data_IF_897680791209
#
_entry.id   IF_897680791209
#
_cell.length_a   1.000
_cell.length_b   1.000
_cell.length_c   1.000
_cell.angle_alpha   90.00
_cell.angle_beta   90.00
_cell.angle_gamma   90.00
#
_symmetry.space_group_name_H-M   'P 1'
#
loop_
_entity.id
_entity.type
_entity.pdbx_description
1 polymer ?
#
# COMPACT_ATOMS: atom_id res chain seq x y z
N UNK A 1 24.41 -26.63 17.02
CA UNK A 1 23.51 -27.20 16.03
C UNK A 1 22.25 -28.20 16.74
N UNK A 2 21.07 -27.14 16.43
CA UNK A 2 19.77 -27.59 16.89
C UNK A 2 18.75 -26.89 15.66
N UNK A 3 19.08 -27.54 14.64
CA UNK A 3 17.74 -27.43 13.54
C UNK A 3 16.49 -27.85 13.91
N UNK A 4 15.67 -26.30 14.02
CA UNK A 4 14.17 -26.78 13.61
C UNK A 4 13.48 -25.54 12.69
N UNK A 5 13.48 -26.37 11.49
CA UNK A 5 12.33 -26.30 10.07
C UNK A 5 11.03 -26.96 10.75
N UNK A 6 10.26 -25.30 10.73
CA UNK A 6 9.27 -25.64 10.92
C UNK A 6 7.81 -24.13 9.39
N UNK A 7 8.05 -24.31 8.85
CA UNK A 7 7.34 -23.87 7.33
C UNK A 7 5.66 -23.74 8.07
N UNK A 8 5.92 -22.34 8.68
CA UNK A 8 4.41 -21.79 8.97
C UNK A 8 4.21 -20.89 7.71
N UNK A 9 3.06 -21.65 6.60
CA UNK A 9 2.45 -21.21 5.45
C UNK A 9 1.50 -20.59 6.01
N UNK A 10 1.13 -19.41 6.53
CA UNK A 10 0.48 -18.25 6.54
C UNK A 10 -0.64 -18.24 5.07
N UNK A 11 -1.94 -19.54 5.88
CA UNK A 11 -3.23 -19.67 4.90
C UNK A 11 -4.07 -18.32 5.76
N UNK A 12 -4.06 -17.13 4.82
CA UNK A 12 -5.13 -15.97 4.80
C UNK A 12 -6.02 -16.40 4.40
N UNK A 13 -6.75 -17.40 4.56
CA UNK A 13 -8.49 -18.25 4.25
C UNK A 13 -9.11 -16.95 4.44
N UNK A 14 -9.46 -15.45 4.12
CA UNK A 14 -10.44 -14.82 4.23
C UNK A 14 -11.82 -15.61 3.71
N UNK A 15 -12.30 -15.76 4.36
CA UNK A 15 -13.53 -16.33 4.50
C UNK A 15 -15.07 -15.42 4.20
N UNK A 16 -14.63 -15.33 2.40
CA UNK A 16 -15.92 -13.96 2.55
C UNK A 16 -17.26 -14.35 2.88
N UNK A 17 -17.87 -13.95 4.01
CA UNK A 17 -19.17 -13.52 4.29
C UNK A 17 -19.65 -12.31 3.24
N UNK A 18 -20.82 -12.44 2.58
CA UNK A 18 -21.09 -11.62 2.03
C UNK A 18 -21.83 -10.02 3.19
N UNK A 19 -20.96 -9.81 3.34
CA UNK A 19 -21.81 -8.24 4.33
C UNK A 19 -21.65 -7.07 3.55
N UNK A 20 -22.43 -6.42 3.71
CA UNK A 20 -22.82 -5.08 3.05
C UNK A 20 -21.78 -4.35 3.46
N UNK A 21 -20.76 -3.24 3.49
CA UNK A 21 -20.39 -2.46 3.99
C UNK A 21 -21.52 -1.24 4.29
N UNK A 22 -21.57 -0.84 5.58
CA UNK A 22 -22.08 0.64 6.14
C UNK A 22 -21.12 2.03 5.83
N UNK A 23 -22.05 2.85 5.74
CA UNK A 23 -21.20 4.15 5.41
C UNK A 23 -19.73 4.34 6.64
N UNK A 24 -20.08 4.05 7.87
CA UNK A 24 -19.15 4.66 8.88
C UNK A 24 -17.60 3.72 8.45
N UNK A 25 -18.32 2.16 8.17
CA UNK A 25 -17.05 1.30 7.63
C UNK A 25 -16.32 1.98 6.50
N UNK A 26 -16.82 2.31 5.28
CA UNK A 26 -16.32 2.51 4.13
C UNK A 26 -15.89 4.04 4.09
N UNK A 27 -15.79 4.50 5.12
CA UNK A 27 -15.04 5.90 5.42
C UNK A 27 -14.01 5.49 6.14
N UNK A 28 -13.80 4.56 6.93
CA UNK A 28 -12.99 4.15 7.83
C UNK A 28 -11.57 3.18 6.72
N UNK A 29 -12.45 2.59 5.70
CA UNK A 29 -11.30 2.21 4.69
C UNK A 29 -10.91 2.45 4.05
N UNK A 30 -11.79 3.97 3.47
CA UNK A 30 -10.79 4.48 2.59
C UNK A 30 -9.50 5.56 3.47
N UNK A 31 -10.24 6.29 4.80
CA UNK A 31 -8.76 6.74 5.23
C UNK A 31 -7.91 6.21 5.69
N UNK A 32 -8.33 4.83 6.03
CA UNK A 32 -6.76 3.35 6.41
C UNK A 32 -6.11 3.46 4.71
N UNK A 33 -6.57 3.80 3.77
CA UNK A 33 -5.84 3.18 2.45
C UNK A 33 -5.61 4.81 2.03
N UNK A 34 -5.67 5.66 2.62
CA UNK A 34 -5.20 7.26 2.20
C UNK A 34 -3.94 7.66 2.82
N UNK A 35 -4.18 7.02 4.46
CA UNK A 35 -2.68 7.09 4.73
C UNK A 35 -1.48 6.17 4.46
N UNK A 36 -2.19 5.07 4.29
CA UNK A 36 -1.08 3.94 3.78
C UNK A 36 -0.46 3.80 2.41
N UNK A 37 -0.83 4.73 1.80
CA UNK A 37 -0.18 5.39 0.26
C UNK A 37 0.15 6.49 0.59
N UNK A 38 0.03 7.29 1.39
CA UNK A 38 1.03 8.50 1.48
C UNK A 38 2.09 7.53 2.41
N UNK A 39 2.07 7.09 2.91
CA UNK A 39 3.13 6.85 3.33
C UNK A 39 4.60 5.91 3.02
N UNK A 40 3.36 5.04 2.01
CA UNK A 40 4.52 4.17 0.78
C UNK A 40 4.83 5.57 0.00
N UNK A 41 3.95 5.97 -0.78
CA UNK A 41 4.48 7.15 -1.70
C UNK A 41 5.80 7.97 -1.35
N UNK A 42 5.86 8.52 0.04
CA UNK A 42 7.23 9.40 0.54
C UNK A 42 8.34 8.50 1.18
N UNK A 43 8.00 6.88 1.23
CA UNK A 43 9.25 5.77 1.63
C UNK A 43 9.56 5.33 0.56
N UNK A 44 9.05 5.28 -1.14
CA UNK A 44 9.31 5.39 -2.40
C UNK A 44 10.52 6.32 -2.12
N UNK A 45 9.82 7.70 -2.08
CA UNK A 45 11.02 8.67 -2.53
C UNK A 45 11.92 8.54 -1.98
N UNK A 46 12.14 8.28 -0.65
CA UNK A 46 13.09 8.03 0.26
C UNK A 46 14.14 6.93 -0.44
N UNK A 47 13.40 5.63 -1.18
CA UNK A 47 14.52 4.69 -1.30
C UNK A 47 14.94 4.53 -2.77
N UNK A 48 14.26 5.71 -3.45
CA UNK A 48 14.72 5.85 -4.86
C UNK A 48 15.75 6.95 -4.57
N UNK A 49 15.87 7.61 -3.97
CA UNK A 49 17.28 8.60 -3.52
C UNK A 49 19.01 7.41 -3.43
N UNK A 50 18.53 6.35 -2.36
CA UNK A 50 19.43 5.84 -2.18
C UNK A 50 19.68 5.24 -3.07
N UNK A 51 18.92 4.38 -4.06
CA UNK A 51 18.94 3.69 -5.17
C UNK A 51 19.45 4.39 -6.54
N UNK A 52 19.71 5.59 -6.78
CA UNK A 52 20.20 6.38 -7.71
C UNK A 52 21.72 6.21 -7.69
N UNK A 53 22.38 5.94 -6.90
CA UNK A 53 23.97 6.00 -7.14
C UNK A 53 24.08 4.16 -7.73
N UNK A 54 23.70 3.23 -7.45
CA UNK A 54 23.39 2.34 -7.53
C UNK A 54 22.75 1.64 -8.89
N UNK A 55 21.34 2.28 -9.47
CA UNK A 55 20.75 2.05 -10.50
C UNK A 55 19.92 3.23 -10.85
N UNK A 56 20.53 3.84 -11.94
CA UNK A 56 19.61 5.33 -12.03
C UNK A 56 18.35 5.17 -12.62
N UNK A 57 17.82 3.89 -13.59
CA UNK A 57 17.10 3.32 -13.99
C UNK A 57 16.02 2.65 -12.92
N UNK A 58 16.25 2.02 -12.14
CA UNK A 58 15.40 1.51 -10.89
C UNK A 58 14.81 2.92 -10.53
N UNK A 59 15.49 3.52 -9.83
CA UNK A 59 15.48 4.72 -9.37
C UNK A 59 14.35 5.47 -9.53
N UNK A 60 14.34 5.60 -11.22
CA UNK A 60 13.71 6.52 -12.17
C UNK A 60 12.00 5.60 -11.77
N UNK A 61 11.71 4.51 -11.97
CA UNK A 61 11.04 3.54 -11.72
C UNK A 61 10.20 3.23 -10.28
N UNK A 62 11.12 3.34 -9.61
CA UNK A 62 10.19 3.67 -7.85
C UNK A 62 9.72 4.79 -7.76
N UNK A 63 10.29 6.20 -8.53
CA UNK A 63 9.91 7.41 -8.39
C UNK A 63 8.47 7.59 -8.95
N UNK A 64 8.22 6.74 -10.36
CA UNK A 64 7.14 6.30 -11.17
C UNK A 64 5.93 5.61 -9.88
N UNK A 65 6.17 4.68 -9.74
CA UNK A 65 5.48 3.94 -9.04
C UNK A 65 5.29 5.04 -7.24
N UNK A 66 5.83 5.94 -6.85
CA UNK A 66 4.93 6.56 -5.88
C UNK A 66 4.06 7.78 -6.57
N UNK A 67 4.56 8.45 -7.71
CA UNK A 67 3.66 9.02 -8.58
C UNK A 67 2.00 8.59 -8.48
N UNK A 68 2.48 7.30 -9.26
CA UNK A 68 0.75 6.81 -9.09
C UNK A 68 0.56 6.28 -7.99
N UNK A 69 0.93 6.44 -6.91
CA UNK A 69 0.37 5.87 -5.36
C UNK A 69 -0.27 7.10 -4.94
N UNK A 70 0.04 8.36 -5.02
CA UNK A 70 -0.52 9.60 -4.79
C UNK A 70 -1.32 9.82 -6.10
N UNK A 71 -1.52 9.65 -7.26
CA UNK A 71 -2.82 9.53 -7.99
C UNK A 71 -3.88 8.70 -7.44
N UNK A 72 -3.16 7.44 -7.23
CA UNK A 72 -4.45 6.79 -6.27
C UNK A 72 -5.03 7.15 -5.41
N UNK A 73 -3.99 7.68 -4.00
CA UNK A 73 -4.47 8.37 -3.30
C UNK A 73 -5.34 9.77 -3.61
N UNK A 74 -5.60 10.49 -4.72
CA UNK A 74 -6.36 11.45 -5.42
C UNK A 74 -7.69 10.97 -5.41
N UNK A 75 -7.67 9.60 -5.97
CA UNK A 75 -8.93 8.93 -6.20
C UNK A 75 -9.50 8.32 -5.22
N UNK A 76 -8.93 7.66 -3.93
CA UNK A 76 -9.45 7.74 -2.76
C UNK A 76 -9.95 8.98 -2.14
N UNK A 77 -9.24 9.86 -2.26
CA UNK A 77 -9.85 11.00 -1.33
C UNK A 77 -10.94 11.65 -2.13
N UNK A 78 -11.12 11.51 -3.57
CA UNK A 78 -12.48 11.79 -4.16
C UNK A 78 -13.77 11.41 -3.88
N UNK A 79 -13.16 9.71 -4.14
CA UNK A 79 -14.02 8.53 -3.32
C UNK A 79 -14.60 8.69 -1.72
N UNK A 80 -14.06 9.61 -0.89
CA UNK A 80 -13.75 9.53 0.35
C UNK A 80 -15.04 10.87 0.81
N UNK A 81 -15.27 12.17 -0.49
CA UNK A 81 -16.26 12.79 -0.43
C UNK A 81 -17.34 12.40 -1.30
N UNK A 82 -17.93 11.44 -1.73
CA UNK A 82 -18.70 10.70 -2.03
C UNK A 82 -19.53 9.96 -0.80
N UNK A 83 -19.07 9.81 0.08
CA UNK A 83 -19.63 8.75 0.92
C UNK A 83 -19.97 9.52 2.34
#
# INVERSE_FOLDING_TARGET
>A
MHEHDHDELHEHGSQEHGHELNKHEIEHLLEHWIEHNKSHSESFRARAKEIEAASPGAAAKVREAAELMDECTRKLEEAAGEV
#
